data_IF_393655280305
#
_entry.id   IF_393655280305
#
_cell.length_a   1.000
_cell.length_b   1.000
_cell.length_c   1.000
_cell.angle_alpha   90.00
_cell.angle_beta   90.00
_cell.angle_gamma   90.00
#
_symmetry.space_group_name_H-M   'P 1'
#
loop_
_entity.id
_entity.type
_entity.pdbx_description
1 polymer ?
#
# COMPACT_ATOMS: atom_id res chain seq x y z
N UNK A 1 -3.62 23.11 -43.19
CA UNK A 1 -4.28 23.10 -42.63
C UNK A 1 -4.32 21.16 -41.99
N UNK A 2 -4.43 20.70 -42.63
CA UNK A 2 -4.31 19.06 -42.68
C UNK A 2 -3.13 18.47 -42.07
N UNK A 3 -1.81 18.94 -42.52
CA UNK A 3 -0.63 18.71 -41.82
C UNK A 3 -0.28 19.41 -40.37
N UNK A 4 -0.94 20.13 -39.73
CA UNK A 4 -0.75 20.48 -38.29
C UNK A 4 -1.83 19.83 -37.45
N UNK A 5 -2.39 19.34 -37.90
CA UNK A 5 -3.12 18.32 -37.56
C UNK A 5 -3.00 16.89 -36.85
N UNK A 6 -2.02 16.72 -38.11
CA UNK A 6 -1.61 14.84 -38.02
C UNK A 6 -0.12 15.28 -37.14
N UNK A 7 0.62 16.61 -37.37
CA UNK A 7 1.78 16.77 -35.91
C UNK A 7 1.40 16.78 -34.85
N UNK A 8 0.00 17.57 -34.47
CA UNK A 8 -0.33 17.29 -33.21
C UNK A 8 -0.51 15.45 -32.82
N UNK A 9 -2.07 14.84 -33.57
CA UNK A 9 -2.21 13.94 -32.97
C UNK A 9 -1.09 13.05 -32.73
N UNK A 10 0.21 13.27 -33.75
CA UNK A 10 1.19 12.36 -33.28
C UNK A 10 1.96 12.83 -32.17
N UNK A 11 2.46 14.24 -31.32
CA UNK A 11 2.85 14.44 -30.04
C UNK A 11 1.96 13.87 -28.59
N UNK A 12 0.90 14.05 -29.48
CA UNK A 12 -0.27 13.56 -28.57
C UNK A 12 -0.22 11.84 -28.22
N UNK A 13 -0.10 11.18 -29.18
CA UNK A 13 0.03 9.74 -28.89
C UNK A 13 1.30 9.33 -28.41
N UNK A 14 2.63 10.12 -28.58
CA UNK A 14 3.96 10.12 -28.58
C UNK A 14 4.21 9.95 -26.75
N UNK A 15 3.38 11.53 -26.41
CA UNK A 15 3.33 11.74 -25.42
C UNK A 15 2.86 10.72 -24.32
N UNK A 16 1.41 9.88 -25.05
CA UNK A 16 0.64 9.32 -24.16
C UNK A 16 1.10 7.86 -24.19
N UNK A 17 2.03 7.52 -25.42
CA UNK A 17 2.98 5.94 -25.05
C UNK A 17 4.33 6.44 -24.39
N UNK A 18 5.33 7.44 -24.35
CA UNK A 18 5.52 8.28 -23.47
C UNK A 18 5.32 7.87 -21.96
N UNK A 19 4.01 8.23 -21.59
CA UNK A 19 3.17 8.21 -20.22
C UNK A 19 3.24 6.66 -19.72
N UNK A 20 2.85 5.79 -20.51
CA UNK A 20 2.91 4.60 -20.53
C UNK A 20 3.97 3.98 -20.15
N UNK A 21 4.80 4.17 -21.02
CA UNK A 21 6.24 3.50 -20.82
C UNK A 21 6.57 3.87 -19.44
N UNK A 22 6.91 4.99 -19.03
CA UNK A 22 6.94 5.35 -17.57
C UNK A 22 6.71 5.34 -16.28
N UNK A 23 5.26 4.88 -16.39
CA UNK A 23 4.80 3.76 -15.49
C UNK A 23 5.11 2.81 -15.33
N UNK A 24 5.46 1.81 -16.10
CA UNK A 24 5.83 0.59 -16.13
C UNK A 24 7.39 0.23 -15.82
N UNK A 25 8.24 0.86 -15.57
CA UNK A 25 9.54 0.88 -15.19
C UNK A 25 10.08 1.43 -14.01
N UNK A 26 9.49 1.59 -13.44
CA UNK A 26 10.29 2.37 -11.83
C UNK A 26 10.59 0.93 -10.90
N UNK A 27 11.55 0.19 -10.40
CA UNK A 27 11.93 -0.95 -10.07
C UNK A 27 11.75 -0.76 -8.89
N UNK A 28 10.96 -1.44 -8.57
CA UNK A 28 10.23 -1.78 -7.11
C UNK A 28 11.33 -1.72 -6.21
N UNK A 29 11.49 -0.78 -5.25
CA UNK A 29 12.79 -0.58 -3.85
C UNK A 29 12.33 -1.51 -2.81
N UNK A 30 12.74 -2.58 -2.89
CA UNK A 30 12.63 -4.05 -2.19
C UNK A 30 13.28 -3.12 -0.33
N UNK A 31 12.70 -3.16 0.68
CA UNK A 31 13.09 -2.67 1.88
C UNK A 31 13.93 -4.36 2.75
N UNK A 32 14.67 -4.23 3.23
CA UNK A 32 14.77 -5.51 3.80
C UNK A 32 13.72 -5.45 5.04
N UNK A 33 13.62 -7.17 5.49
CA UNK A 33 12.50 -7.60 5.76
C UNK A 33 12.78 -7.88 7.07
N UNK A 34 11.92 -7.24 8.57
CA UNK A 34 12.46 -6.68 9.90
C UNK A 34 12.32 -8.02 10.11
N UNK A 35 13.64 -9.00 11.35
CA UNK A 35 13.21 -9.99 11.86
C UNK A 35 12.89 -9.53 13.43
N UNK A 36 12.44 -10.54 13.56
CA UNK A 36 12.14 -11.02 15.60
C UNK A 36 11.53 -9.30 16.16
N UNK A 37 10.21 -9.17 14.95
CA UNK A 37 9.32 -8.30 15.29
C UNK A 37 8.37 -8.71 15.95
N UNK A 38 7.44 -7.83 17.34
CA UNK A 38 6.43 -8.32 17.91
C UNK A 38 5.59 -8.42 17.03
N UNK A 39 4.25 -9.25 17.33
CA UNK A 39 3.21 -9.79 16.78
C UNK A 39 2.20 -9.16 17.09
N UNK A 40 0.98 -8.52 16.10
CA UNK A 40 -0.31 -8.41 16.92
C UNK A 40 -0.89 -9.10 16.68
N UNK A 41 -1.93 -9.99 17.43
CA UNK A 41 -2.73 -11.11 17.73
C UNK A 41 -4.11 -10.60 16.46
N UNK A 42 -4.06 -11.51 15.59
CA UNK A 42 -5.19 -11.61 14.34
C UNK A 42 -6.26 -11.33 15.18
N UNK A 43 -6.75 -10.60 14.54
CA UNK A 43 -8.55 -9.85 15.23
C UNK A 43 -9.41 -10.08 13.91
N UNK A 44 -10.43 -10.14 13.89
CA UNK A 44 -11.60 -10.29 12.95
C UNK A 44 -12.00 -8.78 12.58
N UNK A 45 -11.44 -7.58 12.92
CA UNK A 45 -11.98 -6.45 12.54
C UNK A 45 -10.89 -5.85 11.30
N UNK A 46 -11.18 -5.14 10.79
CA UNK A 46 -10.27 -4.88 9.47
C UNK A 46 -10.02 -3.53 9.27
N UNK A 47 -8.45 -2.95 9.25
CA UNK A 47 -8.17 -1.87 9.27
C UNK A 47 -7.97 -1.28 7.48
N UNK A 48 -8.62 -0.47 7.14
CA UNK A 48 -8.02 -0.21 5.82
C UNK A 48 -6.38 0.91 6.03
N UNK A 49 -5.93 0.40 5.24
CA UNK A 49 -4.99 1.58 4.82
C UNK A 49 -4.93 2.83 3.77
N UNK A 50 -3.97 3.23 3.94
CA UNK A 50 -4.51 4.94 2.87
C UNK A 50 -2.91 4.85 2.12
N UNK A 51 -3.34 5.74 1.05
CA UNK A 51 -2.43 6.13 -0.04
C UNK A 51 -1.79 4.52 -1.09
N UNK A 52 -2.55 4.27 -1.61
CA UNK A 52 -2.76 2.56 -1.81
C UNK A 52 -2.63 3.07 -3.12
N UNK A 53 -3.28 3.99 -3.69
CA UNK A 53 -2.99 4.49 -5.04
C UNK A 53 -1.91 4.94 -5.90
N UNK A 54 -0.50 5.43 -4.74
CA UNK A 54 0.65 5.61 -5.14
C UNK A 54 1.46 3.75 -5.02
N UNK A 55 1.17 3.24 -5.06
CA UNK A 55 1.66 1.87 -4.27
C UNK A 55 1.03 0.44 -5.33
N UNK A 56 0.13 1.05 -6.39
CA UNK A 56 -1.09 -0.08 -7.13
C UNK A 56 0.21 -1.04 -8.27
N UNK A 57 1.26 -0.56 -8.48
CA UNK A 57 2.43 -1.31 -8.68
C UNK A 57 2.77 -2.35 -7.52
N UNK A 58 3.05 -2.71 -6.16
CA UNK A 58 3.18 -3.40 -4.63
C UNK A 58 2.37 -4.05 -4.85
N UNK A 59 1.21 -3.47 -4.55
CA UNK A 59 -0.17 -4.18 -4.67
C UNK A 59 -0.56 -5.40 -5.25
N UNK A 60 -0.11 -4.80 -6.96
CA UNK A 60 -0.63 -5.76 -7.91
C UNK A 60 0.50 -7.40 -8.04
N UNK A 61 1.58 -6.61 -7.26
CA UNK A 61 2.68 -8.15 -7.57
C UNK A 61 1.86 -9.04 -6.52
N UNK A 62 1.46 -8.39 -5.29
CA UNK A 62 1.02 -9.18 -4.09
C UNK A 62 -0.39 -10.05 -4.93
N UNK A 63 -1.29 -9.00 -5.18
CA UNK A 63 -2.54 -9.70 -5.54
C UNK A 63 -2.42 -11.22 -6.46
N UNK A 64 -0.80 -11.03 -7.65
CA UNK A 64 -0.48 -12.27 -8.65
C UNK A 64 -1.59 -12.16 -9.66
N UNK A 65 -1.15 -12.88 -10.75
CA UNK A 65 -2.21 -12.90 -11.92
C UNK A 65 -3.77 -13.52 -11.61
N UNK A 66 -4.21 -14.46 -10.95
CA UNK A 66 -5.49 -14.56 -10.79
C UNK A 66 -6.20 -13.77 -10.07
N UNK A 67 -7.15 -12.62 -9.93
CA UNK A 67 -7.64 -11.71 -9.70
C UNK A 67 -8.92 -12.77 -8.53
N UNK A 68 -9.25 -13.95 -8.50
CA UNK A 68 -10.18 -14.72 -8.17
C UNK A 68 -9.80 -15.50 -6.74
N UNK A 69 -8.28 -15.35 -6.45
CA UNK A 69 -8.24 -15.50 -5.53
C UNK A 69 -7.18 -14.73 -4.31
N UNK A 70 -7.49 -13.44 -4.63
CA UNK A 70 -7.06 -12.50 -3.88
C UNK A 70 -7.18 -12.26 -2.69
N UNK A 71 -8.42 -12.37 -2.05
CA UNK A 71 -8.83 -12.31 -0.41
C UNK A 71 -8.07 -13.45 0.15
N UNK A 72 -7.64 -14.46 -0.45
CA UNK A 72 -7.31 -16.47 0.49
C UNK A 72 -6.31 -16.08 1.03
N UNK A 73 -5.54 -15.06 0.39
CA UNK A 73 -3.60 -14.78 0.30
C UNK A 73 -3.66 -14.38 1.79
N UNK A 74 -3.32 -14.64 2.72
CA UNK A 74 -2.56 -13.90 4.00
C UNK A 74 -1.11 -13.40 3.49
N UNK A 75 -0.98 -12.32 4.08
CA UNK A 75 0.48 -11.69 4.14
C UNK A 75 0.91 -10.80 5.59
N UNK A 76 2.20 -11.25 5.67
CA UNK A 76 2.32 -10.69 7.13
C UNK A 76 3.11 -9.27 6.40
N UNK A 77 2.32 -8.42 7.38
CA UNK A 77 2.59 -6.61 7.02
C UNK A 77 3.22 -5.97 8.31
N UNK A 78 3.98 -5.27 7.78
CA UNK A 78 5.16 -4.74 9.03
C UNK A 78 4.53 -3.37 9.15
N UNK A 79 4.22 -2.71 10.02
CA UNK A 79 4.32 -1.71 10.84
C UNK A 79 5.56 -1.14 10.97
N UNK A 80 5.78 0.28 10.23
CA UNK A 80 6.83 0.82 10.44
C UNK A 80 6.83 2.15 11.12
N UNK A 81 7.14 2.83 12.30
CA UNK A 81 6.85 4.32 12.68
C UNK A 81 8.16 4.70 11.39
N UNK A 82 7.03 5.96 11.15
CA UNK A 82 8.77 6.73 10.65
C UNK A 82 8.41 8.09 11.35
N UNK A 83 9.21 8.54 12.09
CA UNK A 83 10.03 9.91 13.10
C UNK A 83 10.16 11.08 11.78
N UNK A 84 11.02 10.74 10.92
CA UNK A 84 11.39 11.25 9.89
C UNK A 84 10.75 11.64 8.69
N UNK A 85 9.47 11.18 8.86
CA UNK A 85 8.93 11.07 7.74
C UNK A 85 8.19 13.00 7.48
N UNK A 86 8.67 13.87 6.21
CA UNK A 86 8.53 15.19 5.72
C UNK A 86 7.07 15.58 5.62
N UNK A 87 6.09 14.75 6.09
CA UNK A 87 4.70 14.87 5.57
C UNK A 87 3.74 14.93 7.02
N UNK A 88 4.43 13.85 8.11
CA UNK A 88 3.97 13.59 9.09
C UNK A 88 4.89 13.15 9.96
N UNK A 89 5.50 13.36 10.64
CA UNK A 89 6.35 12.45 11.98
C UNK A 89 5.64 11.83 12.98
N UNK A 90 4.36 11.52 12.52
CA UNK A 90 3.63 10.19 13.67
C UNK A 90 3.10 9.24 12.30
N UNK A 91 3.41 9.46 10.66
CA UNK A 91 3.03 8.58 10.16
C UNK A 91 3.64 6.87 10.27
N UNK A 92 3.20 5.81 10.27
CA UNK A 92 2.74 4.57 10.39
C UNK A 92 2.85 4.03 8.77
N UNK A 93 4.54 3.98 8.57
CA UNK A 93 4.38 2.77 7.03
C UNK A 93 4.05 1.28 6.92
N UNK A 94 3.24 0.74 6.08
CA UNK A 94 2.63 -0.32 5.86
C UNK A 94 3.53 -1.09 4.61
N UNK A 95 4.55 -1.76 4.89
CA UNK A 95 5.42 -2.70 3.75
C UNK A 95 4.89 -4.11 4.19
N UNK A 96 4.86 -4.85 2.70
CA UNK A 96 4.60 -6.75 3.12
C UNK A 96 5.95 -6.93 1.81
N UNK A 97 6.41 -7.91 2.17
CA UNK A 97 7.43 -8.10 1.16
C UNK A 97 8.43 -7.89 1.21
N UNK A 98 9.01 -7.08 1.60
CA UNK A 98 9.58 -5.62 1.75
C UNK A 98 9.43 -4.53 0.59
N UNK A 99 8.11 -4.48 0.46
CA UNK A 99 7.74 -3.32 -0.40
C UNK A 99 6.72 -2.77 0.03
N UNK A 100 6.44 -1.35 -0.27
CA UNK A 100 5.40 -0.49 0.76
C UNK A 100 4.74 -0.24 -0.26
N UNK A 101 3.24 -0.50 0.73
CA UNK A 101 1.72 -0.65 0.04
C UNK A 101 1.25 0.44 0.47
N UNK A 102 1.11 1.54 1.84
CA UNK A 102 0.36 2.39 1.87
C UNK A 102 1.39 2.78 3.39
N UNK A 103 0.42 3.50 4.08
CA UNK A 103 0.37 4.24 5.29
C UNK A 103 -0.91 3.84 6.40
N UNK A 104 -0.95 3.58 7.19
CA UNK A 104 -1.86 4.28 8.52
C UNK A 104 -2.56 5.41 8.09
N UNK A 105 -3.74 5.80 8.23
CA UNK A 105 -4.15 7.25 8.65
C UNK A 105 -3.82 7.85 9.37
N UNK A 106 -3.61 9.30 9.46
CA UNK A 106 -2.97 10.23 10.56
C UNK A 106 -3.87 9.79 11.57
N UNK A 107 -4.87 9.30 11.64
CA UNK A 107 -5.84 9.27 13.17
C UNK A 107 -5.16 7.81 13.66
N UNK A 108 -4.93 6.58 12.66
CA UNK A 108 -4.91 5.24 12.99
C UNK A 108 -3.21 5.42 13.54
N UNK A 109 -2.43 6.29 13.08
CA UNK A 109 -0.93 5.93 13.48
C UNK A 109 -1.07 7.10 14.71
N UNK A 110 -1.79 7.79 14.90
CA UNK A 110 -1.58 8.49 16.10
C UNK A 110 -1.91 7.56 17.32
N UNK A 111 -2.99 6.95 16.93
CA UNK A 111 -3.61 5.71 18.04
C UNK A 111 -2.98 5.26 18.12
N UNK A 112 -2.36 4.05 16.93
CA UNK A 112 -1.32 3.40 17.26
C UNK A 112 -0.23 3.55 17.94
N UNK A 113 0.46 4.75 17.83
CA UNK A 113 1.54 5.11 18.24
C UNK A 113 1.40 5.00 19.76
N UNK A 114 0.12 5.24 20.23
CA UNK A 114 -0.53 5.37 21.76
C UNK A 114 -0.05 4.04 22.22
N UNK A 115 -0.83 3.32 21.75
CA UNK A 115 -0.87 1.66 21.78
C UNK A 115 0.53 1.30 22.05
N UNK A 116 1.47 1.26 20.85
CA UNK A 116 3.10 1.08 21.19
C UNK A 116 3.77 1.56 22.67
N UNK A 117 3.12 3.03 22.91
CA UNK A 117 3.63 3.61 24.07
C UNK A 117 3.10 2.97 25.58
N UNK A 118 1.61 2.24 25.75
CA UNK A 118 1.52 1.50 26.17
C UNK A 118 1.95 0.37 26.54
N UNK A 119 1.89 -0.32 25.14
CA UNK A 119 2.91 -2.25 25.62
C UNK A 119 4.88 -1.86 25.67
N UNK A 120 5.29 -0.38 25.66
CA UNK A 120 6.48 -0.61 25.59
C UNK A 120 7.37 -0.61 24.36
N UNK A 121 6.76 -0.59 23.52
CA UNK A 121 7.46 -0.83 21.83
C UNK A 121 7.28 0.57 21.26
N UNK A 122 7.87 1.66 21.90
CA UNK A 122 8.30 2.88 21.70
C UNK A 122 8.70 2.82 19.96
N UNK A 123 8.40 3.50 19.11
CA UNK A 123 8.75 3.68 18.09
C UNK A 123 9.61 1.75 16.78
N UNK A 124 9.32 1.00 17.65
CA UNK A 124 9.69 -0.46 17.55
C UNK A 124 8.81 -0.61 16.21
N UNK A 125 9.32 -1.69 15.13
CA UNK A 125 8.78 -1.98 13.85
C UNK A 125 7.73 -3.13 14.72
N UNK A 126 6.61 -3.99 14.36
CA UNK A 126 5.81 -4.64 14.40
C UNK A 126 4.95 -5.26 13.04
N UNK A 127 4.52 -6.52 13.83
CA UNK A 127 3.89 -7.13 12.47
C UNK A 127 2.49 -7.64 12.90
N UNK A 128 1.83 -7.65 11.80
CA UNK A 128 0.34 -8.06 11.50
C UNK A 128 0.21 -8.74 10.47
N UNK A 129 -1.42 -9.58 10.41
CA UNK A 129 -1.64 -10.19 9.17
C UNK A 129 -2.33 -9.26 8.05
N UNK A 130 -2.48 -9.46 7.07
CA UNK A 130 -2.68 -8.31 5.81
C UNK A 130 -3.10 -8.96 4.96
N UNK A 131 -4.18 -8.70 4.24
CA UNK A 131 -4.77 -9.63 2.69
C UNK A 131 -4.93 -8.37 1.83
N UNK A 132 -4.91 -8.43 0.69
CA UNK A 132 -5.14 -7.86 -0.32
C UNK A 132 -6.76 -7.57 -0.74
N UNK A 133 -7.03 -6.27 -1.33
CA UNK A 133 -9.10 -6.19 -1.13
C UNK A 133 -8.71 -5.47 -2.90
N UNK A 134 -9.68 -4.93 -3.64
CA UNK A 134 -10.01 -4.77 -4.74
C UNK A 134 -10.10 -5.46 -5.78
N UNK A 135 -9.52 -4.97 -7.01
CA UNK A 135 -8.75 -5.15 -8.31
C UNK A 135 -9.92 -6.19 -8.97
N UNK A 136 -11.07 -6.26 -8.61
CA UNK A 136 -12.36 -6.85 -9.42
C UNK A 136 -12.87 -5.89 -10.51
N UNK A 137 -13.12 -6.02 -11.58
CA UNK A 137 -13.87 -5.37 -12.58
C UNK A 137 -15.52 -5.40 -11.55
N UNK A 138 -16.10 -4.12 -11.63
CA UNK A 138 -17.17 -3.43 -11.42
C UNK A 138 -17.64 -2.63 -12.49
N UNK A 139 -18.83 -3.17 -13.44
CA UNK A 139 -19.49 -2.61 -14.23
C UNK A 139 -18.27 -2.17 -15.31
N UNK A 140 -17.54 -2.81 -15.86
CA UNK A 140 -16.54 -2.67 -16.62
C UNK A 140 -15.49 -1.69 -16.52
N UNK A 141 -15.24 -1.57 -15.42
CA UNK A 141 -13.98 -0.58 -14.84
C UNK A 141 -13.30 -1.82 -13.79
N UNK A 142 -11.91 -1.73 -14.00
CA UNK A 142 -11.42 -2.69 -12.92
C UNK A 142 -11.06 -1.81 -11.26
N UNK A 143 -11.32 -2.30 -10.27
CA UNK A 143 -11.26 -1.29 -9.26
C UNK A 143 -9.86 -1.31 -8.78
N UNK A 144 -9.06 -0.63 -8.34
CA UNK A 144 -7.94 -0.77 -7.18
C UNK A 144 -7.61 -1.51 -6.72
N UNK A 145 -6.51 -2.10 -6.23
CA UNK A 145 -6.32 -2.58 -5.10
C UNK A 145 -6.17 -2.00 -4.13
N UNK A 146 -6.65 -2.49 -2.62
CA UNK A 146 -6.28 -1.94 -1.59
C UNK A 146 -5.28 -3.08 -1.01
N UNK A 147 -5.30 -2.79 0.36
CA UNK A 147 -4.88 -3.55 1.71
C UNK A 147 -5.85 -3.23 3.04
N UNK A 148 -6.10 -4.37 3.50
CA UNK A 148 -6.53 -4.61 4.93
C UNK A 148 -5.73 -5.35 5.32
N UNK A 149 -5.39 -4.85 7.22
CA UNK A 149 -4.51 -5.44 7.80
C UNK A 149 -6.10 -6.20 8.69
N UNK A 150 -5.65 -6.98 9.32
CA UNK A 150 -6.84 -7.89 10.55
C UNK A 150 -5.76 -7.80 11.43
N UNK A 151 -6.15 -6.46 11.90
CA UNK A 151 -5.79 -6.33 14.06
C UNK A 151 -7.25 -5.18 14.14
N UNK A 152 -6.83 -5.48 15.51
CA UNK A 152 -8.14 -4.59 16.54
C UNK A 152 -8.30 -3.37 15.88
N UNK A 153 -9.29 -2.14 15.55
CA UNK A 153 -9.15 -1.14 15.63
C UNK A 153 -8.87 -0.52 16.73
N UNK A 154 -8.16 0.59 16.31
CA UNK A 154 -7.66 1.64 17.80
C UNK A 154 -8.68 2.67 18.16
N UNK A 155 -9.58 1.36 18.65
CA UNK A 155 -10.70 2.41 19.60
C UNK A 155 -10.01 3.26 21.00
N UNK A 156 -10.92 4.26 20.68
CA UNK A 156 -10.50 5.07 22.19
C UNK A 156 -10.94 4.76 23.61
#
# INVERSE_FOLDING_TARGET
MFEFFVAVILIVVCWCLYQSRVSSNIPLRKNPIPQNVSEWPQHADELDIVGELHYQAAIKLLAGANDEYVRSKEYRAFLIPENDNPYDDKAIRVDIEGMVVGYLSREDARSFRRRLGAKKLVNQITACNAHVTGGRARNGQKCVYGICLSIKEFGW
#
